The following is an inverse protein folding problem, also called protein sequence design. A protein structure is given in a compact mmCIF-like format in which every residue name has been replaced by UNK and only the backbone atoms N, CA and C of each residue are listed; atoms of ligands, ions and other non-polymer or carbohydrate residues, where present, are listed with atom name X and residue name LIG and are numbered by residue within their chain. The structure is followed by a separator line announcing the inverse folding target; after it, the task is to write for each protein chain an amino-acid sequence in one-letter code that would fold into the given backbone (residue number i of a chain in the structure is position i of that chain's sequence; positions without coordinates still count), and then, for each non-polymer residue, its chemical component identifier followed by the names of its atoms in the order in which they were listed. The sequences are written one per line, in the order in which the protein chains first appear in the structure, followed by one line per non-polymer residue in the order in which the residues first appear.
data_IF_516586084147
#
_entry.id   IF_516586084147
#
_cell.length_a   1.000
_cell.length_b   1.000
_cell.length_c   1.000
_cell.angle_alpha   90.00
_cell.angle_beta   90.00
_cell.angle_gamma   90.00
#
_symmetry.space_group_name_H-M   'P 1'
#
loop_
_entity.id
_entity.type
_entity.pdbx_description
1 polymer ?
#
# COMPACT_ATOMS: atom_id res chain seq x y z
N UNK A 1 -23.51 14.57 11.48
CA UNK A 1 -22.95 15.16 10.55
C UNK A 1 -21.68 14.17 9.57
N UNK A 2 -21.75 14.44 8.22
CA UNK A 2 -21.00 13.38 7.70
C UNK A 2 -20.27 14.37 6.73
N UNK A 3 -18.86 13.77 6.50
CA UNK A 3 -17.74 14.93 6.18
C UNK A 3 -17.98 13.74 4.65
N UNK A 4 -17.09 14.53 3.32
CA UNK A 4 -16.63 13.66 2.29
C UNK A 4 -15.43 13.66 2.65
N UNK A 5 -15.37 12.06 2.28
CA UNK A 5 -13.74 11.38 2.30
C UNK A 5 -12.83 12.72 1.82
N UNK A 6 -13.24 13.24 0.51
CA UNK A 6 -12.05 13.50 -0.07
C UNK A 6 -11.67 14.86 0.66
N UNK A 7 -12.54 15.26 1.08
CA UNK A 7 -12.94 16.79 2.25
C UNK A 7 -11.74 16.59 3.25
N UNK A 8 -11.78 15.67 4.04
CA UNK A 8 -10.87 14.95 5.34
C UNK A 8 -9.52 14.95 4.86
N UNK A 9 -8.72 15.05 3.51
CA UNK A 9 -7.73 14.61 3.39
C UNK A 9 -6.75 15.74 3.08
N UNK A 10 -5.36 15.66 3.64
CA UNK A 10 -4.36 16.73 3.46
C UNK A 10 -3.29 15.95 2.66
N UNK A 11 -3.46 16.15 1.55
CA UNK A 11 -2.03 15.80 0.25
C UNK A 11 -0.77 16.95 0.84
N UNK A 12 0.57 16.26 0.91
CA UNK A 12 1.83 17.03 1.30
C UNK A 12 2.25 17.86 -0.19
N UNK A 13 2.94 18.37 0.36
CA UNK A 13 3.94 19.58 -0.76
C UNK A 13 4.00 18.92 -2.40
N UNK A 14 3.44 17.79 -2.21
CA UNK A 14 3.85 17.40 -3.62
C UNK A 14 2.60 16.77 -4.44
N UNK A 15 1.40 16.97 -3.44
CA UNK A 15 0.29 16.06 -4.32
C UNK A 15 0.13 15.14 -3.96
N UNK A 16 1.24 14.12 -2.64
CA UNK A 16 0.56 12.86 -2.37
C UNK A 16 0.19 12.60 -1.16
N UNK A 17 -0.59 11.61 -0.60
CA UNK A 17 -0.67 11.42 0.13
C UNK A 17 -0.03 9.46 0.38
N UNK A 18 0.34 9.13 2.12
CA UNK A 18 1.04 8.00 2.02
C UNK A 18 -0.08 7.12 2.45
N UNK A 19 -0.09 5.86 2.10
CA UNK A 19 -0.87 4.77 1.99
C UNK A 19 -0.31 3.97 2.68
N UNK A 20 -0.54 2.93 3.64
CA UNK A 20 -0.12 1.93 4.31
C UNK A 20 -1.31 0.66 3.95
N UNK A 21 -0.64 -0.58 3.39
CA UNK A 21 -1.30 -1.41 2.57
C UNK A 21 -1.23 -2.76 3.50
N UNK A 22 -2.30 -3.51 3.63
CA UNK A 22 -2.35 -4.10 5.04
C UNK A 22 -3.38 -5.33 4.66
N UNK A 23 -2.77 -6.58 4.81
CA UNK A 23 -4.02 -7.40 4.42
C UNK A 23 -4.67 -8.00 5.18
N UNK A 24 -5.99 -7.63 4.31
CA UNK A 24 -7.24 -8.08 5.14
C UNK A 24 -7.15 -9.45 6.09
N UNK A 25 -6.81 -10.80 5.22
CA UNK A 25 -6.77 -11.30 6.00
C UNK A 25 -6.04 -11.92 7.05
N UNK A 26 -4.84 -11.72 7.07
CA UNK A 26 -3.81 -11.95 7.45
C UNK A 26 -3.63 -10.75 8.64
N UNK A 27 -4.25 -9.55 8.39
CA UNK A 27 -3.61 -8.29 9.32
C UNK A 27 -2.02 -7.97 9.22
N UNK A 28 -1.19 -9.13 8.29
CA UNK A 28 0.07 -8.63 8.04
C UNK A 28 -0.07 -6.84 7.17
N UNK A 29 0.91 -6.19 7.20
CA UNK A 29 1.44 -4.65 6.56
C UNK A 29 1.83 -5.10 5.72
N UNK A 30 1.87 -4.69 4.33
CA UNK A 30 2.28 -5.18 3.26
C UNK A 30 3.69 -4.53 2.58
N UNK A 31 3.00 -3.12 2.45
CA UNK A 31 3.68 -2.15 1.98
C UNK A 31 3.54 -0.77 2.11
N UNK A 32 4.16 0.16 2.01
CA UNK A 32 3.89 1.83 1.69
C UNK A 32 4.01 2.36 0.36
N UNK A 33 2.99 2.99 -0.14
CA UNK A 33 2.99 3.32 -1.41
C UNK A 33 2.42 5.26 -0.83
N UNK A 34 2.46 5.65 -2.45
CA UNK A 34 1.71 7.11 -2.33
C UNK A 34 1.13 7.30 -3.22
N UNK A 35 0.07 7.59 -2.95
CA UNK A 35 -0.74 7.73 -4.03
C UNK A 35 -1.31 9.55 -4.15
N UNK A 36 -1.37 10.52 -5.29
CA UNK A 36 -1.86 11.40 -5.80
C UNK A 36 -3.60 11.36 -5.58
N UNK A 37 -4.10 12.63 -5.89
CA UNK A 37 -5.58 12.69 -5.83
C UNK A 37 -6.17 11.71 -7.52
N UNK A 38 -5.28 11.48 -8.13
CA UNK A 38 -5.64 10.97 -9.84
C UNK A 38 -5.50 9.14 -8.69
N UNK A 39 -5.07 9.19 -8.17
CA UNK A 39 -4.27 7.56 -7.88
C UNK A 39 -5.45 7.17 -7.31
N UNK A 40 -5.83 7.64 -6.25
CA UNK A 40 -6.93 7.71 -5.42
C UNK A 40 -8.22 7.18 -5.87
N UNK A 41 -8.77 8.86 -6.65
CA UNK A 41 -10.08 8.21 -7.51
C UNK A 41 -9.86 7.10 -8.07
N UNK A 42 -8.95 6.34 -8.99
CA UNK A 42 -9.12 5.28 -9.34
C UNK A 42 -9.16 4.12 -8.40
N UNK A 43 -8.12 4.36 -7.73
CA UNK A 43 -8.35 2.94 -6.49
C UNK A 43 -10.13 3.00 -6.03
N UNK A 44 -10.45 3.75 -5.70
CA UNK A 44 -11.70 3.83 -5.21
C UNK A 44 -12.94 3.27 -6.65
N UNK A 45 -12.57 3.71 -7.68
CA UNK A 45 -13.37 3.83 -8.90
C UNK A 45 -13.50 2.46 -9.21
N UNK A 46 -12.30 1.60 -9.63
CA UNK A 46 -11.77 0.07 -9.69
C UNK A 46 -12.11 -0.97 -9.03
N UNK A 47 -11.89 -0.28 -7.52
CA UNK A 47 -11.52 -1.72 -6.32
C UNK A 47 -10.56 -1.83 -6.01
N UNK A 48 -8.97 -1.87 -6.96
CA UNK A 48 -7.92 -1.86 -7.25
C UNK A 48 -6.94 -0.84 -6.70
N UNK A 49 -5.80 -1.30 -6.05
CA UNK A 49 -4.48 -0.09 -5.13
C UNK A 49 -3.88 0.38 -6.69
N UNK A 50 -4.15 2.00 -7.01
CA UNK A 50 -3.78 2.26 -7.79
C UNK A 50 -2.40 3.48 -7.08
N UNK A 51 -1.38 3.35 -7.60
CA UNK A 51 -0.38 4.39 -6.79
C UNK A 51 0.16 5.15 -7.86
N UNK A 52 0.82 6.59 -7.13
CA UNK A 52 1.82 7.32 -7.98
C UNK A 52 3.43 6.95 -7.78
N UNK A 53 3.72 6.45 -8.86
CA UNK A 53 4.84 6.08 -8.84
C UNK A 53 6.37 7.14 -8.82
N UNK A 54 6.90 7.64 -7.56
CA UNK A 54 7.51 8.79 -7.96
C UNK A 54 8.76 8.44 -8.88
N UNK A 55 9.83 7.44 -8.96
CA UNK A 55 10.76 7.33 -10.03
C UNK A 55 10.03 6.62 -11.54
N UNK A 56 8.78 6.64 -11.59
CA UNK A 56 8.66 6.89 -13.05
C UNK A 56 7.47 8.19 -13.68
N UNK A 57 7.39 8.68 -12.35
CA UNK A 57 6.37 9.88 -12.74
C UNK A 57 5.03 9.55 -13.34
N UNK A 58 4.49 8.57 -12.81
CA UNK A 58 2.99 8.14 -13.55
C UNK A 58 2.22 7.54 -12.34
N UNK A 59 0.62 7.05 -12.91
CA UNK A 59 0.00 6.82 -12.42
C UNK A 59 -0.01 4.94 -12.78
N UNK A 60 0.26 3.88 -11.53
CA UNK A 60 -0.16 2.68 -12.26
C UNK A 60 -0.91 2.03 -11.37
N UNK A 61 -1.63 0.93 -12.14
CA UNK A 61 -2.63 -0.09 -10.92
C UNK A 61 -1.20 -1.16 -9.81
N UNK A 62 -1.18 -1.07 -8.86
CA UNK A 62 -0.48 -2.32 -8.56
C UNK A 62 -1.07 -3.34 -8.96
N UNK A 63 0.33 -4.20 -9.30
CA UNK A 63 0.10 -5.71 -10.15
C UNK A 63 -0.28 -5.62 -11.57
N UNK A 64 -0.58 -4.77 -12.15
CA UNK A 64 -0.38 -4.50 -13.42
C UNK A 64 0.50 -5.40 -14.51
N UNK A 65 1.63 -5.08 -14.13
CA UNK A 65 2.33 -6.29 -15.11
C UNK A 65 2.03 -7.60 -14.11
N UNK A 66 2.62 -7.09 -13.01
CA UNK A 66 3.04 -9.55 -12.34
C UNK A 66 1.75 -9.49 -12.00
N UNK A 67 0.42 -8.90 -12.05
CA UNK A 67 -0.28 -9.84 -11.89
C UNK A 67 -1.29 -10.35 -10.39
N UNK A 68 0.01 -9.64 -9.69
CA UNK A 68 -0.28 -9.53 -7.94
C UNK A 68 -1.03 -8.26 -7.50
N UNK A 69 -2.18 -7.97 -7.75
CA UNK A 69 -3.35 -7.12 -7.67
C UNK A 69 -3.27 -7.24 -5.87
N UNK A 70 -4.17 -5.91 -5.72
CA UNK A 70 -4.84 -5.93 -4.29
C UNK A 70 -6.24 -4.99 -4.48
N UNK A 71 -7.18 -5.92 -4.37
CA UNK A 71 -8.29 -5.82 -3.94
C UNK A 71 -8.54 -5.24 -2.94
N UNK A 72 -8.89 -4.11 -2.87
CA UNK A 72 -9.59 -3.20 -1.57
C UNK A 72 -10.98 -3.81 -0.85
N UNK A 73 -10.37 -4.04 0.25
CA UNK A 73 -11.48 -4.14 1.27
C UNK A 73 -12.24 -2.83 2.46
N UNK A 74 -11.02 -2.61 2.34
CA UNK A 74 -12.05 -1.31 3.19
C UNK A 74 -10.41 -0.03 3.46
N UNK A 75 -11.00 1.18 3.14
CA UNK A 75 -10.18 2.22 3.36
C UNK A 75 -10.39 3.05 5.04
N UNK A 76 -9.24 3.38 5.44
CA UNK A 76 -9.72 3.93 6.43
C UNK A 76 -8.66 5.10 6.61
N UNK A 77 -8.96 6.96 7.17
CA UNK A 77 -8.43 7.62 7.43
C UNK A 77 -7.46 8.15 8.64
N UNK A 78 -6.34 8.08 9.07
CA UNK A 78 -5.73 8.52 10.24
C UNK A 78 -6.81 10.08 10.71
N UNK A 79 -6.50 10.47 12.03
CA UNK A 79 -6.71 11.53 12.63
C UNK A 79 -6.59 12.76 12.43
N UNK A 80 -5.53 12.84 11.13
CA UNK A 80 -5.09 14.08 10.95
C UNK A 80 -5.16 14.47 9.21
N UNK A 81 -6.13 13.19 8.81
CA UNK A 81 -5.82 13.53 7.26
C UNK A 81 -5.28 13.14 6.48
N UNK A 82 -3.90 12.56 7.05
CA UNK A 82 -2.15 12.83 6.54
C UNK A 82 -2.07 11.77 5.97
N UNK A 83 -2.68 10.66 6.36
CA UNK A 83 -2.43 9.07 5.63
C UNK A 83 -3.68 8.34 5.62
N UNK A 84 -3.35 6.80 4.67
CA UNK A 84 -4.47 6.19 4.51
C UNK A 84 -3.97 4.88 4.91
N UNK A 85 -4.78 4.10 5.36
CA UNK A 85 -4.81 2.22 5.76
C UNK A 85 -5.91 1.57 4.84
N UNK A 86 -5.43 0.95 4.08
CA UNK A 86 -5.90 0.28 2.71
C UNK A 86 -5.85 -1.04 3.08
N UNK A 87 -6.95 -1.93 3.81
CA UNK A 87 -6.99 -3.31 3.84
C UNK A 87 -7.63 -3.74 2.28
N UNK A 88 -6.77 -4.93 2.15
CA UNK A 88 -6.59 -5.41 0.43
C UNK A 88 -6.98 -7.21 0.73
N UNK A 89 -7.10 -7.79 -0.20
CA UNK A 89 -6.80 -8.90 -0.54
C UNK A 89 -6.09 -9.10 -1.36
N UNK A 90 -4.47 -9.66 -0.90
CA UNK A 90 -3.10 -9.11 -1.82
C UNK A 90 -3.41 -10.97 -2.52
N UNK A 91 -3.50 -10.60 -4.02
CA UNK A 91 -2.72 -11.55 -5.06
C UNK A 91 -1.59 -12.13 -5.22
N UNK A 92 -1.08 -12.86 -4.31
CA UNK A 92 0.18 -13.65 -4.45
C UNK A 92 1.21 -12.74 -4.03
N UNK A 93 1.69 -11.48 -3.93
CA UNK A 93 2.75 -10.98 -3.61
C UNK A 93 2.91 -9.74 -3.44
N UNK A 94 2.90 -9.04 -2.39
CA UNK A 94 3.35 -7.27 -2.42
C UNK A 94 4.37 -7.34 -2.60
N UNK A 95 5.38 -7.33 -2.69
CA UNK A 95 6.49 -7.65 -3.16
C UNK A 95 7.42 -7.39 -4.16
N UNK A 96 7.97 -7.10 -4.82
CA UNK A 96 8.75 -7.25 -6.24
C UNK A 96 9.39 -8.22 -6.26
N UNK A 97 10.07 -8.55 -4.79
CA UNK A 97 11.58 -9.77 -4.68
C UNK A 97 9.78 -11.07 -4.30
N UNK A 98 8.89 -11.02 -4.66
CA UNK A 98 7.96 -12.52 -4.56
C UNK A 98 8.04 -12.82 -2.89
N UNK A 99 7.89 -12.24 -2.13
CA UNK A 99 7.44 -11.54 -0.20
C UNK A 99 6.28 -11.36 -0.64
N UNK A 100 5.30 -12.22 0.26
CA UNK A 100 4.13 -11.70 0.20
C UNK A 100 3.87 -10.26 1.42
N UNK A 101 5.18 -9.95 2.17
CA UNK A 101 5.07 -8.43 2.59
C UNK A 101 6.30 -7.78 1.84
N UNK A 102 6.22 -6.57 2.11
CA UNK A 102 7.97 -5.98 1.79
C UNK A 102 8.69 -6.01 2.83
N UNK A 103 7.74 -6.37 4.01
CA UNK A 103 8.79 -6.09 5.29
C UNK A 103 9.41 -7.57 5.84
N UNK A 104 10.00 -8.04 4.95
CA UNK A 104 10.52 -9.31 5.51
C UNK A 104 11.47 -9.63 6.28
N UNK A 105 12.53 -8.22 6.13
CA UNK A 105 13.91 -7.68 6.94
C UNK A 105 13.86 -7.95 8.55
N UNK A 106 14.00 -8.24 9.48
CA UNK A 106 13.90 -8.11 10.57
C UNK A 106 15.45 -7.90 11.01
N UNK A 107 15.15 -6.30 12.38
CA UNK A 107 16.29 -5.92 12.50
C UNK A 107 16.58 -6.83 14.20
N UNK A 108 17.74 -7.40 14.49
CA UNK A 108 17.54 -8.19 15.84
C UNK A 108 18.64 -7.06 16.38
N UNK A 109 17.68 -6.34 17.45
CA UNK A 109 17.74 -5.13 18.45
C UNK A 109 19.27 -5.90 19.09
N UNK A 110 19.68 -7.05 19.46
CA UNK A 110 20.76 -7.23 20.04
C UNK A 110 22.14 -7.58 19.36
N UNK A 111 21.94 -8.00 18.02
CA UNK A 111 23.44 -7.95 17.61
C UNK A 111 23.29 -6.99 16.39
N UNK A 112 22.55 -5.99 16.04
CA UNK A 112 22.51 -5.08 15.54
C UNK A 112 22.54 -5.78 13.42
N UNK A 113 22.31 -7.08 13.75
CA UNK A 113 22.09 -7.54 12.41
C UNK A 113 20.48 -7.76 11.83
N UNK A 114 20.39 -8.24 10.07
CA UNK A 114 19.09 -8.31 9.99
C UNK A 114 19.49 -9.70 9.79
N UNK A 115 17.67 -10.05 9.73
CA UNK A 115 17.26 -11.77 9.52
C UNK A 115 15.84 -11.85 8.52
N UNK A 116 16.67 -12.35 7.32
CA UNK A 116 15.11 -12.51 6.46
C UNK A 116 14.03 -13.48 7.60
N UNK A 117 12.71 -13.20 7.13
CA UNK A 117 11.80 -14.15 7.47
C UNK A 117 10.77 -14.17 6.70
N UNK A 118 10.78 -15.35 6.52
CA UNK A 118 9.99 -16.30 5.60
C UNK A 118 10.63 -16.82 4.32
N UNK A 119 9.72 -16.48 2.95
CA UNK A 119 10.32 -16.91 2.01
C UNK A 119 9.80 -16.51 0.86
N UNK A 120 9.98 -16.82 -0.45
CA UNK A 120 9.30 -16.11 -1.51
C UNK A 120 7.97 -16.83 -1.43
N UNK A 121 6.89 -16.42 -2.00
CA UNK A 121 5.71 -17.43 -2.39
C UNK A 121 6.15 -17.44 -4.10
N UNK A 122 6.57 -16.85 -4.66
CA UNK A 122 6.75 -16.97 -6.05
C UNK A 122 8.60 -17.68 -6.31
N UNK A 123 8.82 -18.38 -6.95
CA UNK A 123 10.00 -18.71 -7.20
C UNK A 123 10.50 -17.29 -8.35
#
# INVERSE_FOLDING_TARGET
MELKFEEMLVFNDQGLIPAVIQDDQSGQVLTLCYMNSEALKKTLETGFVHVFRRSAGRLMMKGETSGHTQLVRSVFIDCEGKSLLIRVNQKVAACHKNYFTCYFRELDRESGEVVVRGEPVVE
#
